data_IF_346059508836
#
_entry.id   IF_346059508836
#
_cell.length_a   1.000
_cell.length_b   1.000
_cell.length_c   1.000
_cell.angle_alpha   90.00
_cell.angle_beta   90.00
_cell.angle_gamma   90.00
#
_symmetry.space_group_name_H-M   'P 1'
#
loop_
_entity.id
_entity.type
_entity.pdbx_description
1 polymer ?
#
# COMPACT_ATOMS: atom_id res chain seq x y z
N UNK A 1 -0.38 10.74 -9.54
CA UNK A 1 -0.84 10.01 -8.29
C UNK A 1 -0.45 8.64 -8.21
N UNK A 2 -0.14 7.95 -9.02
CA UNK A 2 0.90 6.67 -8.55
C UNK A 2 1.60 6.85 -7.46
N UNK A 3 2.55 7.29 -7.78
CA UNK A 3 3.61 7.96 -6.39
C UNK A 3 3.12 7.75 -5.17
N UNK A 4 1.73 8.21 -4.56
CA UNK A 4 1.45 8.37 -3.28
C UNK A 4 0.72 7.35 -3.02
N UNK A 5 0.07 6.33 -4.11
CA UNK A 5 -0.24 4.95 -3.40
C UNK A 5 0.39 4.43 -3.35
N UNK A 6 1.65 4.32 -4.32
CA UNK A 6 2.74 2.59 -4.05
C UNK A 6 3.43 3.29 -2.57
N UNK A 7 3.63 4.77 -2.16
CA UNK A 7 4.41 5.29 -1.12
C UNK A 7 3.46 4.56 0.07
N UNK A 8 1.88 5.04 0.25
CA UNK A 8 1.27 4.69 1.16
C UNK A 8 0.89 2.98 0.89
N UNK A 9 0.93 2.46 0.44
CA UNK A 9 0.87 0.93 0.21
C UNK A 9 2.12 0.39 1.14
N UNK A 10 3.36 1.03 1.42
CA UNK A 10 4.58 0.50 1.36
C UNK A 10 4.93 -0.74 0.96
N UNK A 11 4.79 -0.86 -0.27
CA UNK A 11 5.20 -1.98 -1.37
C UNK A 11 4.18 -3.20 -0.83
N UNK A 12 3.44 -3.51 0.11
CA UNK A 12 2.63 -4.20 0.44
C UNK A 12 1.06 -4.28 -0.07
N UNK A 13 0.69 -5.51 -0.58
CA UNK A 13 -0.67 -5.86 -1.22
C UNK A 13 -2.08 -6.04 -0.18
N UNK A 14 -2.76 -4.70 -0.01
CA UNK A 14 -3.82 -4.94 0.92
C UNK A 14 -4.86 -5.13 0.23
N UNK A 15 -5.06 -5.84 -0.66
CA UNK A 15 -6.21 -6.23 -1.67
C UNK A 15 -7.36 -7.53 -0.88
N UNK A 16 -6.46 -8.48 -0.21
CA UNK A 16 -7.37 -9.18 0.62
C UNK A 16 -8.11 -8.33 1.71
N UNK A 17 -7.37 -7.09 2.19
CA UNK A 17 -8.66 -6.63 3.20
C UNK A 17 -9.27 -5.60 2.70
N UNK A 18 -9.27 -5.42 1.47
CA UNK A 18 -10.23 -3.98 0.50
C UNK A 18 -11.68 -4.95 0.27
N UNK A 19 -11.35 -6.18 -0.27
CA UNK A 19 -12.24 -7.16 -0.68
C UNK A 19 -13.05 -7.47 0.04
N UNK A 20 -12.56 -8.12 1.35
CA UNK A 20 -13.68 -8.10 2.71
C UNK A 20 -14.40 -6.81 3.17
N UNK A 21 -13.61 -5.94 2.87
CA UNK A 21 -14.38 -4.89 3.78
C UNK A 21 -15.12 -3.74 2.14
N UNK A 22 -15.42 -4.91 1.05
CA UNK A 22 -16.48 -4.48 -0.13
C UNK A 22 -15.62 -3.08 -0.92
N UNK A 23 -14.60 -3.08 -1.13
CA UNK A 23 -14.35 -1.63 -1.81
C UNK A 23 -14.25 -1.85 -3.25
N UNK A 24 -15.34 -1.09 -4.13
CA UNK A 24 -15.35 -1.41 -5.25
C UNK A 24 -13.87 -1.70 -6.38
N UNK A 25 -14.52 -2.69 -7.14
CA UNK A 25 -13.43 -3.36 -7.96
C UNK A 25 -12.87 -2.06 -8.93
N UNK A 26 -13.37 -1.15 -9.48
CA UNK A 26 -12.58 -0.27 -10.05
C UNK A 26 -11.36 0.78 -8.99
N UNK A 27 -11.70 0.34 -8.00
CA UNK A 27 -10.83 1.19 -6.61
C UNK A 27 -9.79 0.49 -5.83
N UNK A 28 -10.23 -0.97 -6.26
CA UNK A 28 -9.54 -2.03 -5.75
C UNK A 28 -7.34 -1.68 -6.16
N UNK A 29 -6.95 -1.04 -6.83
CA UNK A 29 -5.52 -0.79 -7.27
C UNK A 29 -5.09 0.39 -6.92
N UNK A 30 -6.19 1.21 -5.85
CA UNK A 30 -5.41 1.62 -4.77
C UNK A 30 -4.77 1.38 -3.40
N UNK A 31 -5.62 0.07 -3.21
CA UNK A 31 -4.86 -1.05 -1.99
C UNK A 31 -3.60 -1.73 -2.29
N UNK A 32 -3.21 -1.89 -3.40
CA UNK A 32 -2.14 -2.69 -3.54
C UNK A 32 -0.83 -1.72 -4.18
N UNK A 33 -1.19 -0.30 -3.89
CA UNK A 33 0.25 0.61 -4.79
C UNK A 33 0.29 0.40 -6.11
N UNK A 34 -0.98 -0.49 -6.98
CA UNK A 34 -0.59 -0.34 -8.57
C UNK A 34 -1.47 0.53 -9.02
N UNK A 35 -1.53 1.71 -8.28
CA UNK A 35 -2.89 2.46 -9.35
C UNK A 35 -2.25 3.00 -10.34
N UNK A 36 -3.98 2.42 -11.04
CA UNK A 36 -4.14 2.73 -12.65
C UNK A 36 -5.70 3.51 -12.89
N UNK A 37 -6.03 4.29 -11.73
CA UNK A 37 -7.25 5.40 -12.51
C UNK A 37 -6.59 6.30 -13.39
N UNK A 38 -7.48 6.43 -14.48
CA UNK A 38 -7.15 7.93 -15.12
C UNK A 38 -8.00 8.95 -15.33
N UNK A 39 -9.12 8.06 -15.77
CA UNK A 39 -10.93 8.85 -15.39
C UNK A 39 -10.96 9.92 -13.94
N UNK A 40 -11.06 11.32 -13.89
CA UNK A 40 -11.29 12.38 -13.28
C UNK A 40 -12.70 11.69 -12.41
N UNK A 41 -13.81 11.00 -13.03
CA UNK A 41 -14.89 10.50 -12.21
C UNK A 41 -14.42 9.39 -11.56
N UNK A 42 -13.68 8.33 -11.96
CA UNK A 42 -13.10 7.02 -11.27
C UNK A 42 -12.16 7.38 -9.94
N UNK A 43 -11.52 8.57 -10.22
CA UNK A 43 -10.72 9.20 -8.82
C UNK A 43 -11.95 10.11 -7.88
N UNK A 44 -13.08 10.75 -8.49
CA UNK A 44 -13.95 10.67 -7.39
C UNK A 44 -14.71 10.19 -6.47
N UNK A 45 -15.17 8.80 -7.43
CA UNK A 45 -15.71 7.95 -6.78
C UNK A 45 -14.69 6.91 -5.37
N UNK A 46 -13.37 7.10 -6.18
CA UNK A 46 -12.83 6.25 -5.39
C UNK A 46 -12.12 6.42 -4.06
N UNK A 47 -12.49 8.21 -4.14
CA UNK A 47 -12.44 8.88 -3.31
C UNK A 47 -13.16 8.37 -1.91
N UNK A 48 -14.42 8.50 -2.29
CA UNK A 48 -15.60 7.95 -0.85
C UNK A 48 -14.89 6.79 -0.54
N UNK A 49 -14.27 5.76 -0.73
CA UNK A 49 -13.87 4.97 -0.34
C UNK A 49 -12.20 5.17 0.27
N UNK A 50 -11.70 5.89 0.19
CA UNK A 50 -10.61 6.45 1.04
C UNK A 50 -10.16 5.60 2.32
N UNK A 51 -11.03 6.39 3.46
CA UNK A 51 -11.49 5.86 4.93
C UNK A 51 -10.84 4.25 4.72
N UNK A 52 -12.13 3.87 4.22
CA UNK A 52 -11.78 2.28 4.19
C UNK A 52 -10.52 1.28 3.73
N UNK A 53 -9.70 2.14 2.43
CA UNK A 53 -8.42 2.06 2.43
C UNK A 53 -8.04 1.96 3.30
N UNK A 54 -7.61 3.35 3.16
CA UNK A 54 -6.75 3.52 4.56
C UNK A 54 -6.68 2.83 6.10
N UNK A 55 -8.12 2.52 6.10
CA UNK A 55 -7.74 1.48 7.26
C UNK A 55 -7.14 0.25 7.20
N UNK A 56 -7.18 -0.45 5.82
CA UNK A 56 -6.98 -2.02 5.08
C UNK A 56 -4.96 -1.39 4.94
N UNK A 57 -4.61 -0.34 4.79
CA UNK A 57 -3.38 -0.22 5.04
C UNK A 57 -3.00 -0.73 6.13
N UNK A 58 -3.27 -0.06 7.11
CA UNK A 58 -3.08 0.76 8.61
C UNK A 58 -3.14 -0.74 9.58
N UNK A 59 -3.84 -1.96 8.99
CA UNK A 59 -4.64 -2.60 9.45
C UNK A 59 -3.21 -3.94 9.15
N UNK A 60 -2.49 -3.66 7.39
CA UNK A 60 -1.30 -4.33 7.36
C UNK A 60 -0.27 -4.21 8.29
N UNK A 61 -0.30 -2.59 8.97
CA UNK A 61 1.05 -2.51 9.51
C UNK A 61 0.81 -2.90 11.28
N UNK A 62 -0.38 -3.45 11.52
CA UNK A 62 0.02 -4.01 12.92
C UNK A 62 0.28 -5.35 13.41
N UNK A 63 1.11 -5.93 12.56
CA UNK A 63 1.38 -7.46 12.47
C UNK A 63 2.98 -7.53 12.17
N UNK A 64 3.70 -6.40 11.28
CA UNK A 64 4.67 -6.08 10.62
C UNK A 64 5.17 -4.64 10.61
N UNK A 65 6.55 -4.60 11.36
CA UNK A 65 7.01 -3.17 11.49
C UNK A 65 7.70 -2.80 10.04
N UNK A 66 7.12 -1.36 10.20
CA UNK A 66 7.79 -0.59 9.41
C UNK A 66 9.86 -1.14 8.18
N UNK A 67 9.36 -0.76 7.20
CA UNK A 67 10.92 -0.84 6.85
C UNK A 67 12.12 -1.15 7.92
N UNK A 68 13.40 -1.23 7.76
CA UNK A 68 14.18 -1.12 8.69
C UNK A 68 15.08 -0.07 7.83
N UNK A 69 15.55 1.06 9.01
CA UNK A 69 15.90 2.22 8.41
C UNK A 69 17.34 1.73 9.54
N UNK A 70 18.14 3.18 8.49
CA UNK A 70 19.88 2.35 8.89
C UNK A 70 20.25 1.20 9.11
N UNK A 71 20.14 0.73 8.11
CA UNK A 71 20.79 -0.41 7.45
C UNK A 71 22.34 -0.48 7.77
N UNK A 72 23.18 -1.14 8.62
CA UNK A 72 24.98 -1.44 8.37
C UNK A 72 24.97 -2.91 8.31
N UNK A 73 26.22 -2.54 7.41
CA UNK A 73 26.65 -3.79 7.16
C UNK A 73 28.26 -3.91 7.65
N UNK A 74 28.19 -5.29 8.68
CA UNK A 74 29.62 -5.17 9.14
C UNK A 74 30.22 -6.79 8.04
N UNK A 75 31.46 -6.45 7.70
CA UNK A 75 32.29 -8.00 7.45
C UNK A 75 32.41 -9.02 8.80
N UNK A 76 32.13 -10.23 8.69
CA UNK A 76 32.23 -10.97 9.60
C UNK A 76 33.48 -11.74 9.47
N UNK A 77 33.78 -12.05 8.25
CA UNK A 77 35.25 -12.91 7.69
C UNK A 77 35.76 -12.47 6.51
N UNK A 78 37.00 -11.54 6.65
CA UNK A 78 37.76 -10.93 5.47
C UNK A 78 39.26 -11.93 5.33
N UNK A 79 38.51 -13.27 4.19
CA UNK A 79 39.25 -14.28 3.73
C UNK A 79 39.72 -13.85 2.32
N UNK A 80 41.07 -12.37 2.47
CA UNK A 80 41.12 -12.49 1.38
C UNK A 80 42.49 -12.67 1.24
#
# INVERSE_FOLDING_TARGET
MAHIFRCISDGRNHLPCCQRQQVPKLCQSSCSGRYSLEKALDHAMCHEHSKTILFCIADGLQVLPEQPQEIQAETINSTF
#
